data_IF_166751472191
#
_entry.id   IF_166751472191
#
_cell.length_a   1.000
_cell.length_b   1.000
_cell.length_c   1.000
_cell.angle_alpha   90.00
_cell.angle_beta   90.00
_cell.angle_gamma   90.00
#
_symmetry.space_group_name_H-M   'P 1'
#
loop_
_entity.id
_entity.type
_entity.pdbx_description
1 polymer ?
#
# COMPACT_ATOMS: atom_id res chain seq x y z
N UNK A 1 34.42 -63.61 -13.42
CA UNK A 1 33.93 -63.21 -11.79
C UNK A 1 34.91 -61.84 -12.45
N UNK A 2 34.15 -60.64 -12.54
CA UNK A 2 34.65 -59.32 -13.46
C UNK A 2 33.67 -57.91 -12.15
N UNK A 3 33.86 -57.46 -11.60
CA UNK A 3 33.09 -56.72 -10.33
C UNK A 3 33.75 -55.33 -11.08
N UNK A 4 32.24 -54.50 -11.82
CA UNK A 4 32.80 -53.19 -12.24
C UNK A 4 32.55 -52.07 -11.07
N UNK A 5 32.70 -51.78 -10.74
CA UNK A 5 32.77 -50.62 -9.35
C UNK A 5 32.31 -49.14 -10.25
N UNK A 6 31.53 -48.58 -10.40
CA UNK A 6 31.70 -47.14 -10.73
C UNK A 6 30.73 -46.25 -10.44
N UNK A 7 31.12 -45.20 -9.44
CA UNK A 7 30.48 -44.34 -9.39
C UNK A 7 29.05 -43.75 -9.39
N UNK A 8 28.38 -43.39 -8.33
CA UNK A 8 27.04 -42.83 -7.80
C UNK A 8 27.72 -41.14 -7.81
N UNK A 9 27.09 -40.85 -8.53
CA UNK A 9 26.29 -39.08 -8.94
C UNK A 9 26.20 -38.62 -7.98
N UNK A 10 26.91 -37.51 -7.07
CA UNK A 10 25.95 -36.66 -5.89
C UNK A 10 25.83 -36.17 -6.49
N UNK A 11 24.20 -35.50 -6.66
CA UNK A 11 23.71 -34.87 -7.04
C UNK A 11 23.56 -33.19 -5.99
N UNK A 12 24.12 -32.36 -5.97
CA UNK A 12 24.54 -31.40 -5.59
C UNK A 12 22.52 -30.73 -5.38
N UNK A 13 21.78 -30.97 -4.22
CA UNK A 13 20.85 -30.61 -4.10
C UNK A 13 20.92 -28.77 -3.89
N UNK A 14 20.45 -28.30 -4.37
CA UNK A 14 20.63 -26.58 -4.38
C UNK A 14 20.17 -26.11 -3.68
N UNK A 15 20.10 -25.61 -2.56
CA UNK A 15 19.59 -24.85 -1.53
C UNK A 15 18.72 -23.64 -2.58
N UNK A 16 17.48 -24.46 -3.07
CA UNK A 16 16.92 -22.77 -3.42
C UNK A 16 16.71 -21.78 -2.15
N UNK A 17 17.71 -20.82 -2.65
CA UNK A 17 17.73 -19.72 -1.68
C UNK A 17 16.30 -18.90 -1.07
N UNK A 18 15.85 -19.55 -0.20
CA UNK A 18 14.47 -19.01 0.51
C UNK A 18 14.55 -17.88 0.84
N UNK A 19 13.97 -17.02 -0.39
CA UNK A 19 13.64 -15.17 -0.20
C UNK A 19 12.76 -14.88 0.84
N UNK A 20 13.70 -14.71 1.81
CA UNK A 20 12.68 -13.99 2.96
C UNK A 20 11.84 -13.29 2.80
N UNK A 21 10.49 -13.40 2.81
CA UNK A 21 9.70 -12.21 2.34
C UNK A 21 10.19 -11.08 3.41
N UNK A 22 10.13 -9.77 3.28
CA UNK A 22 10.47 -8.90 4.59
C UNK A 22 10.11 -7.46 3.58
N UNK A 23 8.89 -7.48 4.44
CA UNK A 23 8.22 -6.22 4.61
C UNK A 23 9.04 -5.32 5.19
N UNK A 24 9.27 -3.85 4.44
CA UNK A 24 10.40 -3.22 5.18
C UNK A 24 9.50 -1.67 5.68
N UNK A 25 8.55 -1.26 4.96
CA UNK A 25 7.82 0.07 5.67
C UNK A 25 6.65 0.33 4.79
N UNK A 26 5.80 1.13 5.26
CA UNK A 26 5.11 1.96 3.93
C UNK A 26 5.63 3.26 3.53
N UNK A 27 5.13 3.96 2.13
CA UNK A 27 5.62 5.27 1.99
C UNK A 27 4.17 5.76 1.34
N UNK A 28 4.42 7.23 1.82
CA UNK A 28 3.06 7.88 1.13
C UNK A 28 3.88 8.91 -0.38
N UNK A 29 3.39 8.99 -1.25
CA UNK A 29 4.07 9.58 -2.70
C UNK A 29 2.81 10.79 -2.34
N UNK A 30 3.10 12.20 -2.79
CA UNK A 30 2.13 12.69 -3.00
C UNK A 30 1.90 13.06 -4.73
N UNK A 31 0.62 12.76 -5.13
CA UNK A 31 0.53 12.75 -6.39
C UNK A 31 0.06 14.52 -6.83
N UNK A 32 0.74 15.52 -5.78
CA UNK A 32 0.44 16.78 -6.13
C UNK A 32 -1.04 17.28 -5.49
N UNK A 33 -0.96 18.62 -5.96
CA UNK A 33 -2.66 19.11 -5.08
C UNK A 33 -3.72 20.04 -6.33
N UNK A 34 -4.65 19.79 -6.34
CA UNK A 34 -6.16 20.56 -7.21
C UNK A 34 -6.94 20.86 -6.20
N UNK A 35 -7.48 22.42 -6.63
CA UNK A 35 -8.57 22.67 -5.62
C UNK A 35 -8.53 22.98 -4.16
N UNK A 36 -7.17 22.26 -3.55
CA UNK A 36 -7.33 22.56 -2.40
C UNK A 36 -7.11 21.20 -1.70
N UNK A 37 -6.71 20.27 -2.58
CA UNK A 37 -7.17 18.81 -2.20
C UNK A 37 -5.42 18.23 -2.33
N UNK A 38 -4.88 17.77 -1.73
CA UNK A 38 -3.75 16.89 -2.11
C UNK A 38 -3.91 14.76 -2.18
N UNK A 39 -3.33 15.08 -3.43
CA UNK A 39 -3.01 13.51 -3.59
C UNK A 39 -2.23 12.43 -2.90
N UNK A 40 -2.69 11.22 -2.26
CA UNK A 40 -1.42 10.66 -2.11
C UNK A 40 -1.94 8.84 -2.41
N UNK A 41 -0.08 8.95 -3.02
CA UNK A 41 -0.56 7.19 -3.28
C UNK A 41 0.67 6.62 -2.05
N UNK A 42 -0.02 6.11 -1.24
CA UNK A 42 0.30 4.90 -0.36
C UNK A 42 1.01 3.27 -1.28
N UNK A 43 2.51 3.11 -0.33
CA UNK A 43 2.81 1.72 -1.05
C UNK A 43 3.39 1.23 0.24
N UNK A 44 3.21 -0.56 0.35
CA UNK A 44 3.74 -0.99 1.23
C UNK A 44 5.12 -1.48 0.31
N UNK A 45 6.36 -1.45 1.19
CA UNK A 45 7.71 -1.48 0.67
C UNK A 45 8.27 -2.90 1.45
N UNK A 46 8.87 -4.15 -0.29
CA UNK A 46 9.29 -5.12 0.72
C UNK A 46 10.67 -5.44 -0.35
N UNK A 47 11.54 -6.33 0.13
CA UNK A 47 13.10 -6.34 -0.34
C UNK A 47 13.09 -7.47 -0.94
N UNK A 48 11.72 -8.68 -0.95
CA UNK A 48 11.82 -9.81 -1.95
C UNK A 48 11.10 -9.50 -3.06
N UNK A 49 11.99 -10.01 -4.18
CA UNK A 49 10.93 -9.17 -5.59
C UNK A 49 9.75 -10.36 -6.45
N UNK A 50 9.76 -11.16 -5.02
CA UNK A 50 8.29 -12.14 -5.48
C UNK A 50 7.02 -11.90 -4.51
N UNK A 51 7.69 -11.36 -3.17
CA UNK A 51 6.42 -10.64 -2.28
C UNK A 51 5.24 -10.45 -2.99
N UNK A 52 4.31 -11.30 -2.02
CA UNK A 52 2.98 -10.64 -2.28
C UNK A 52 2.62 -10.35 -0.98
N UNK A 53 1.41 -9.33 -0.68
CA UNK A 53 0.43 -8.82 0.02
C UNK A 53 -0.36 -9.66 0.31
N UNK A 54 -1.45 -10.26 0.86
CA UNK A 54 -2.60 -10.66 0.95
C UNK A 54 -3.74 -10.06 1.43
N UNK A 55 -3.00 -8.97 2.45
CA UNK A 55 -4.19 -8.18 3.39
C UNK A 55 -3.45 -7.10 3.52
N UNK A 56 -4.56 -6.09 3.68
CA UNK A 56 -3.96 -4.97 4.81
C UNK A 56 -5.04 -5.07 6.07
N UNK A 57 -4.52 -4.43 7.27
CA UNK A 57 -5.43 -4.97 8.18
C UNK A 57 -4.93 -3.98 9.92
N UNK A 58 -6.03 -3.64 10.32
CA UNK A 58 -5.67 -2.82 11.90
C UNK A 58 -5.46 -1.31 11.33
N UNK A 59 -5.94 -1.12 9.93
CA UNK A 59 -5.85 0.86 10.27
C UNK A 59 -6.23 1.49 11.41
N UNK A 60 -5.54 2.32 11.91
CA UNK A 60 -5.63 3.19 13.30
C UNK A 60 -5.18 4.28 12.91
N UNK A 61 -5.46 5.30 13.65
CA UNK A 61 -5.29 7.15 13.58
C UNK A 61 -4.15 7.16 14.91
N UNK A 62 -3.00 7.69 14.31
CA UNK A 62 -2.45 7.80 15.50
C UNK A 62 -1.88 9.07 16.03
N UNK A 63 -2.48 9.64 15.12
CA UNK A 63 -2.83 11.31 14.90
C UNK A 63 -3.72 12.02 16.34
N UNK A 64 -4.78 11.08 16.13
CA UNK A 64 -5.74 11.60 17.10
C UNK A 64 -6.90 10.02 17.41
N UNK A 65 -7.29 10.11 18.21
CA UNK A 65 -8.38 9.45 18.64
C UNK A 65 -9.84 9.60 17.92
N UNK A 66 -9.59 10.52 17.11
CA UNK A 66 -11.17 10.58 16.89
C UNK A 66 -11.42 10.03 15.55
N UNK A 67 -12.30 9.76 15.12
CA UNK A 67 -12.75 8.98 13.68
C UNK A 67 -11.72 9.56 12.64
N UNK A 68 -11.53 8.38 11.30
CA UNK A 68 -10.95 8.74 10.30
C UNK A 68 -12.22 9.80 9.71
N UNK A 69 -11.62 11.09 9.22
CA UNK A 69 -12.65 12.34 8.61
C UNK A 69 -11.77 12.72 7.29
N UNK A 70 -12.41 13.37 6.34
CA UNK A 70 -11.30 14.13 5.88
C UNK A 70 -11.42 14.14 4.51
N UNK A 71 -11.43 12.53 4.13
CA UNK A 71 -11.30 11.69 2.39
C UNK A 71 -12.66 12.29 1.87
N UNK A 72 -12.40 12.83 0.69
CA UNK A 72 -12.51 12.55 -0.47
C UNK A 72 -12.89 11.58 -1.53
N UNK A 73 -14.15 11.56 -2.32
CA UNK A 73 -14.43 10.54 -3.02
C UNK A 73 -14.96 11.14 -4.36
N UNK A 74 -14.57 10.75 -5.69
CA UNK A 74 -14.92 11.48 -6.72
C UNK A 74 -15.62 10.11 -7.43
N UNK A 75 -16.23 8.91 -7.04
CA UNK A 75 -15.95 7.99 -7.81
C UNK A 75 -17.34 7.57 -8.68
N UNK A 76 -17.49 6.66 -9.29
CA UNK A 76 -18.80 6.37 -9.89
C UNK A 76 -20.09 6.36 -8.94
N UNK A 77 -19.79 6.16 -7.67
CA UNK A 77 -20.71 6.29 -7.12
C UNK A 77 -21.56 7.79 -7.03
N UNK A 78 -20.65 8.52 -7.00
CA UNK A 78 -21.32 9.92 -6.66
C UNK A 78 -21.39 10.33 -7.84
N UNK A 79 -20.94 9.76 -9.70
CA UNK A 79 -20.96 10.33 -10.56
C UNK A 79 -19.90 11.48 -10.90
N UNK A 80 -18.74 11.02 -10.20
CA UNK A 80 -17.48 11.86 -10.13
C UNK A 80 -17.11 13.02 -9.41
N UNK A 81 -18.51 13.43 -9.18
CA UNK A 81 -18.28 14.62 -7.65
C UNK A 81 -17.79 14.56 -6.54
N UNK A 82 -16.43 15.20 -6.48
CA UNK A 82 -16.04 15.56 -5.47
C UNK A 82 -16.95 15.34 -3.72
N UNK A 83 -16.98 14.81 -3.14
CA UNK A 83 -17.98 14.22 -1.43
C UNK A 83 -16.84 14.10 -0.52
N UNK A 84 -17.13 14.22 0.65
CA UNK A 84 -16.98 13.49 1.87
C UNK A 84 -18.15 12.59 2.40
N UNK A 85 -19.24 13.20 2.20
CA UNK A 85 -20.64 12.73 2.38
C UNK A 85 -21.00 11.44 1.96
N UNK A 86 -20.58 10.82 0.53
CA UNK A 86 -20.86 9.91 -0.09
C UNK A 86 -19.78 9.57 -1.03
N UNK A 87 -19.64 8.15 -1.02
CA UNK A 87 -18.68 7.35 -1.92
C UNK A 87 -17.96 6.58 -1.28
N UNK A 88 -17.30 5.46 -2.25
CA UNK A 88 -16.84 4.28 -1.91
C UNK A 88 -15.50 4.13 -1.63
N UNK A 89 -14.51 3.16 -1.22
CA UNK A 89 -12.93 2.86 -0.41
C UNK A 89 -12.90 1.45 -2.08
N UNK A 90 -14.04 1.57 -3.12
CA UNK A 90 -13.71 0.57 -3.68
C UNK A 90 -12.94 0.78 -5.33
N UNK A 91 -11.96 0.37 -5.48
CA UNK A 91 -10.70 0.54 -6.86
C UNK A 91 -11.66 0.12 -7.79
N UNK A 92 -12.29 -0.64 -7.70
CA UNK A 92 -13.23 -0.68 -9.13
C UNK A 92 -14.44 0.17 -9.50
N UNK A 93 -14.24 1.46 -8.44
CA UNK A 93 -15.28 2.50 -8.36
C UNK A 93 -14.80 3.82 -9.20
N UNK A 94 -13.52 3.78 -9.47
CA UNK A 94 -12.32 4.71 -9.86
C UNK A 94 -12.89 5.26 -11.32
N UNK A 95 -13.52 6.28 -11.65
CA UNK A 95 -13.89 6.45 -13.44
C UNK A 95 -12.59 6.42 -13.99
N UNK A 96 -11.51 7.10 -13.76
CA UNK A 96 -10.64 7.08 -14.64
C UNK A 96 -8.96 6.73 -13.78
N UNK A 97 -8.63 5.80 -14.25
CA UNK A 97 -6.83 5.86 -13.00
C UNK A 97 -6.15 7.42 -13.08
N UNK A 98 -6.18 7.04 -12.14
CA UNK A 98 -5.24 8.61 -11.23
C UNK A 98 -6.36 9.65 -11.04
N UNK A 99 -7.67 9.46 -10.98
CA UNK A 99 -8.71 9.97 -10.80
C UNK A 99 -8.15 10.69 -9.02
N UNK A 100 -8.89 12.04 -8.62
CA UNK A 100 -9.00 12.48 -7.41
C UNK A 100 -9.95 12.46 -6.70
N UNK A 101 -9.72 10.54 -6.39
CA UNK A 101 -10.31 9.35 -5.33
C UNK A 101 -9.95 9.25 -4.74
N UNK A 102 -10.25 8.60 -3.41
CA UNK A 102 -9.58 7.69 -1.99
C UNK A 102 -10.25 6.39 -2.90
N UNK A 103 -9.07 5.19 -2.62
CA UNK A 103 -9.70 4.04 -2.66
C UNK A 103 -8.18 3.40 -1.80
N UNK A 104 -8.82 2.18 -1.64
CA UNK A 104 -8.06 1.17 -0.76
C UNK A 104 -7.99 -0.11 -1.56
N UNK A 105 -6.88 -0.86 -1.66
CA UNK A 105 -6.68 -2.09 -2.55
C UNK A 105 -5.20 -2.57 -2.14
N UNK A 106 -5.23 -4.03 -2.70
CA UNK A 106 -4.07 -4.81 -2.69
C UNK A 106 -3.34 -5.03 -3.85
N UNK A 107 -2.64 -3.91 -4.30
CA UNK A 107 -2.43 -3.88 -5.80
C UNK A 107 -3.44 -4.30 -6.58
N UNK A 108 -2.89 -4.12 -7.88
CA UNK A 108 -3.71 -4.22 -8.95
C UNK A 108 -3.56 -2.65 -10.04
N UNK A 109 -4.85 -3.04 -10.93
CA UNK A 109 -5.99 -1.61 -11.59
C UNK A 109 -6.89 -0.79 -10.88
N UNK A 110 -7.61 0.05 -11.31
CA UNK A 110 -8.83 0.79 -10.86
C UNK A 110 -9.38 0.33 -11.90
N UNK A 111 -10.76 0.78 -11.54
CA UNK A 111 -12.11 1.00 -12.29
C UNK A 111 -12.37 -0.70 -12.55
N UNK A 112 -13.83 -0.59 -13.43
CA UNK A 112 -14.80 -1.45 -13.76
C UNK A 112 -14.28 -3.28 -14.26
N UNK A 113 -13.34 -2.35 -15.40
CA UNK A 113 -13.00 -3.00 -16.23
C UNK A 113 -11.42 -3.58 -16.01
N UNK A 114 -10.36 -3.40 -14.61
CA UNK A 114 -9.23 -4.19 -13.57
C UNK A 114 -9.28 -5.20 -13.61
N UNK A 115 -10.40 -6.10 -13.32
CA UNK A 115 -10.30 -7.03 -12.85
C UNK A 115 -9.78 -7.07 -11.15
N UNK A 116 -9.58 -5.77 -10.52
CA UNK A 116 -9.29 -5.81 -9.36
C UNK A 116 -10.43 -6.58 -7.87
N UNK A 117 -9.81 -7.24 -7.89
CA UNK A 117 -10.15 -8.30 -6.48
C UNK A 117 -9.99 -8.19 -5.02
N UNK A 118 -9.38 -6.60 -5.05
CA UNK A 118 -9.50 -6.16 -3.52
C UNK A 118 -10.91 -6.25 -2.93
N UNK A 119 -11.01 -6.90 -1.89
CA UNK A 119 -12.56 -6.68 -1.24
C UNK A 119 -11.89 -6.58 0.66
N UNK A 120 -13.50 -6.06 1.05
CA UNK A 120 -13.31 -5.13 2.53
C UNK A 120 -13.40 -6.38 3.64
N UNK A 121 -12.35 -6.22 4.29
CA UNK A 121 -12.95 -7.05 5.99
C UNK A 121 -14.15 -6.54 6.35
N UNK A 122 -15.13 -7.92 6.97
CA UNK A 122 -15.86 -7.61 7.73
C UNK A 122 -15.65 -6.55 8.81
N UNK A 123 -14.87 -5.93 9.37
CA UNK A 123 -14.91 -4.64 10.33
C UNK A 123 -14.48 -3.56 9.48
N UNK A 124 -14.10 -3.37 8.03
CA UNK A 124 -14.50 -2.22 7.19
C UNK A 124 -16.40 -1.51 7.36
N UNK A 125 -16.60 -1.95 7.73
CA UNK A 125 -18.13 -1.91 7.97
C UNK A 125 -19.67 -1.64 6.53
N UNK A 126 -19.82 -1.17 6.27
CA UNK A 126 -20.65 -1.44 5.76
C UNK A 126 -20.28 -2.83 4.15
N UNK A 127 -21.48 -3.83 3.57
CA UNK A 127 -20.60 -4.59 2.67
C UNK A 127 -19.81 -3.89 1.36
N UNK A 128 -18.74 -4.04 1.00
CA UNK A 128 -18.21 -3.92 -0.24
C UNK A 128 -17.49 -2.16 0.02
N UNK A 129 -16.97 -1.96 0.36
CA UNK A 129 -16.33 -0.66 0.66
C UNK A 129 -17.41 0.53 0.63
N UNK A 130 -18.48 0.19 0.98
CA UNK A 130 -19.69 1.55 0.76
C UNK A 130 -19.97 2.22 1.93
N UNK A 131 -19.32 3.30 2.28
CA UNK A 131 -18.48 4.00 2.95
C UNK A 131 -17.93 5.37 3.34
N UNK A 132 -18.47 6.48 2.87
CA UNK A 132 -17.73 7.42 2.44
C UNK A 132 -16.74 8.32 3.52
N UNK A 133 -16.63 7.39 4.36
CA UNK A 133 -14.82 7.90 5.59
C UNK A 133 -14.85 6.42 6.00
N UNK A 134 -13.65 5.73 5.92
CA UNK A 134 -13.38 4.63 6.82
C UNK A 134 -13.01 4.30 8.19
N UNK A 135 -14.20 3.29 8.25
CA UNK A 135 -14.64 3.25 9.91
C UNK A 135 -13.49 3.41 10.85
N UNK A 136 -13.58 3.64 11.82
CA UNK A 136 -12.94 3.91 12.90
C UNK A 136 -13.26 3.10 14.15
N UNK A 137 -12.93 1.94 14.54
CA UNK A 137 -13.77 1.27 15.84
C UNK A 137 -13.83 1.83 17.46
N UNK A 138 -12.95 2.34 17.64
CA UNK A 138 -12.80 3.09 18.67
C UNK A 138 -11.67 3.99 18.68
N UNK A 139 -11.40 5.64 19.29
CA UNK A 139 -10.68 6.05 20.02
C UNK A 139 -9.47 5.23 20.85
N UNK A 140 -7.95 5.47 20.79
CA UNK A 140 -7.21 4.52 21.17
C UNK A 140 -7.94 2.81 21.14
N UNK A 141 -8.53 2.35 20.28
CA UNK A 141 -8.15 1.06 20.05
C UNK A 141 -7.42 0.06 19.57
N UNK A 142 -6.07 0.10 19.57
CA UNK A 142 -5.46 -0.39 18.21
C UNK A 142 -5.61 -2.05 18.24
N UNK A 143 -6.12 -2.70 18.87
CA UNK A 143 -6.72 -3.85 18.37
C UNK A 143 -7.67 -4.31 17.45
N UNK A 144 -8.32 -3.50 17.12
CA UNK A 144 -9.87 -3.44 16.03
C UNK A 144 -9.78 -2.68 15.18
N UNK A 145 -8.66 -2.57 13.93
CA UNK A 145 -9.43 -1.40 13.21
C UNK A 145 -9.67 -2.40 11.38
N UNK A 146 -9.88 -1.58 10.67
CA UNK A 146 -11.07 -2.39 9.54
C UNK A 146 -9.43 -2.53 8.87
N UNK A 147 -9.59 -3.58 7.88
CA UNK A 147 -9.27 -4.15 7.08
C UNK A 147 -9.80 -4.44 5.47
N UNK A 148 -8.60 -4.74 4.70
CA UNK A 148 -9.23 -5.31 3.51
C UNK A 148 -8.07 -6.55 3.20
N UNK A 149 -8.40 -7.32 2.20
CA UNK A 149 -7.86 -8.30 1.55
C UNK A 149 -8.27 -8.56 0.08
N UNK A 150 -6.95 -9.26 -0.30
CA UNK A 150 -7.33 -9.77 -2.02
C UNK A 150 -8.15 -11.12 -1.68
N UNK A 151 -8.90 -10.94 -2.70
CA UNK A 151 -9.89 -12.17 -2.32
C UNK A 151 -9.81 -13.23 -3.86
N UNK A 152 -9.94 -14.34 -3.96
CA UNK A 152 -9.24 -14.94 -4.88
C UNK A 152 -7.97 -15.54 -5.17
N UNK A 153 -7.15 -15.96 -3.68
CA UNK A 153 -6.40 -16.92 -4.08
C UNK A 153 -6.70 -17.76 -5.12
N UNK A 154 -5.62 -18.45 -5.66
CA UNK A 154 -4.47 -18.27 -6.22
C UNK A 154 -4.45 -17.05 -7.78
N UNK A 155 -4.40 -15.30 -6.90
CA UNK A 155 -4.05 -14.50 -7.92
C UNK A 155 -2.74 -14.01 -7.44
N UNK A 156 -1.67 -12.83 -8.64
CA UNK A 156 -0.65 -12.87 -8.17
C UNK A 156 -0.92 -10.44 -7.89
N UNK A 157 -2.53 -10.13 -8.15
CA UNK A 157 -2.17 -8.76 -7.72
C UNK A 157 -1.33 -8.03 -7.11
N UNK A 158 -1.68 -8.59 -5.51
CA UNK A 158 -0.82 -8.23 -4.51
C UNK A 158 0.73 -8.42 -4.40
N UNK A 159 1.31 -8.46 -5.44
CA UNK A 159 2.80 -9.22 -5.67
C UNK A 159 3.07 -7.83 -6.14
N UNK A 160 4.23 -7.51 -5.55
CA UNK A 160 5.56 -6.69 -5.78
C UNK A 160 5.68 -6.23 -7.24
N UNK A 161 5.51 -4.84 -7.63
CA UNK A 161 6.39 -4.42 -8.50
C UNK A 161 7.99 -4.33 -8.92
N UNK A 162 8.03 -4.08 -10.38
CA UNK A 162 9.66 -3.84 -9.68
C UNK A 162 10.39 -2.63 -9.14
N UNK A 163 9.88 -2.02 -8.74
CA UNK A 163 10.45 -1.11 -7.25
C UNK A 163 10.02 -1.96 -6.15
N UNK A 164 9.75 -3.03 -5.98
CA UNK A 164 9.58 -3.62 -4.65
C UNK A 164 7.99 -3.33 -3.61
N UNK A 165 7.27 -2.88 -4.32
CA UNK A 165 6.17 -2.44 -3.81
C UNK A 165 4.88 -2.57 -4.40
N UNK A 166 3.95 -2.89 -3.07
CA UNK A 166 2.29 -2.99 -3.62
C UNK A 166 1.48 -1.75 -3.55
N UNK A 167 1.00 -1.32 -3.96
CA UNK A 167 0.33 0.17 -3.72
C UNK A 167 -1.22 -0.39 -2.95
N UNK A 168 -1.20 0.18 -2.05
CA UNK A 168 -2.13 0.28 -0.91
C UNK A 168 -3.09 0.79 -0.91
N UNK A 169 -3.27 1.80 -1.31
CA UNK A 169 -4.40 2.62 -1.80
C UNK A 169 -4.33 4.32 -1.98
N UNK A 170 -5.09 5.04 -2.60
CA UNK A 170 -4.77 6.23 -2.90
C UNK A 170 -5.90 6.82 -2.12
N UNK A 171 -5.59 8.75 -1.22
CA UNK A 171 -5.89 8.85 -0.38
C UNK A 171 -6.43 10.69 -0.62
N UNK A 172 -7.45 11.13 -0.73
CA UNK A 172 -7.29 12.63 -1.42
C UNK A 172 -8.01 12.97 0.10
N UNK A 173 -7.16 14.35 0.65
CA UNK A 173 -7.85 14.83 1.78
C UNK A 173 -7.14 16.24 1.27
N UNK A 174 -8.01 17.48 2.36
CA UNK A 174 -7.37 18.90 2.22
C UNK A 174 -5.97 19.12 2.46
N UNK A 175 -5.63 20.16 1.69
CA UNK A 175 -3.96 20.54 1.26
C UNK A 175 -3.53 20.71 2.92
N UNK A 176 -4.18 20.96 4.16
CA UNK A 176 -4.05 21.58 5.17
C UNK A 176 -3.60 20.64 6.01
N UNK A 177 -4.41 19.05 5.86
CA UNK A 177 -4.91 18.07 6.36
C UNK A 177 -3.87 17.04 6.67
N UNK A 178 -3.83 16.58 8.25
CA UNK A 178 -2.24 15.61 8.23
C UNK A 178 -3.18 14.60 8.85
N UNK A 179 -2.51 13.60 8.62
CA UNK A 179 -3.30 12.17 9.41
C UNK A 179 -1.86 11.26 8.98
N UNK A 180 -1.74 10.99 10.28
CA UNK A 180 -0.78 9.40 10.53
C UNK A 180 -1.41 8.39 10.63
N UNK A 181 -1.27 7.27 10.41
CA UNK A 181 -1.69 6.17 10.07
C UNK A 181 -0.94 4.27 10.57
N UNK A 182 -1.48 4.24 11.30
CA UNK A 182 -0.81 2.47 11.37
C UNK A 182 -1.52 1.47 11.12
N UNK A 183 -0.63 0.64 10.51
CA UNK A 183 -1.29 -0.37 9.38
C UNK A 183 -0.88 -1.69 9.84
N UNK A 184 -0.76 -2.82 9.83
CA UNK A 184 -0.78 -3.90 9.50
C UNK A 184 -1.01 -4.96 8.29
N UNK A 185 0.22 -5.52 7.53
CA UNK A 185 0.18 -6.18 6.45
C UNK A 185 0.52 -7.94 6.51
N UNK A 186 -0.55 -8.88 5.63
CA UNK A 186 -0.38 -10.40 5.85
C UNK A 186 0.70 -10.08 4.61
N UNK A 187 1.80 -10.92 3.90
CA UNK A 187 2.53 -11.53 3.28
C UNK A 187 3.18 -12.74 2.80
N UNK A 188 3.17 -13.29 1.91
CA UNK A 188 4.28 -14.20 1.78
C UNK A 188 5.10 -14.07 0.95
N UNK A 189 5.99 -15.26 0.03
CA UNK A 189 7.40 -15.10 -0.66
C UNK A 189 6.85 -15.25 -2.18
N UNK A 190 5.21 -15.17 -2.10
CA UNK A 190 5.18 -15.77 -3.33
C UNK A 190 5.13 -16.99 -4.25
N UNK A 191 5.30 -18.24 -3.20
CA UNK A 191 5.36 -19.43 -3.57
C UNK A 191 3.93 -19.76 -2.84
N UNK A 192 3.14 -20.37 -3.48
CA UNK A 192 1.67 -20.95 -3.04
C UNK A 192 1.81 -22.07 -2.20
N UNK A 193 1.04 -21.75 -0.86
CA UNK A 193 1.15 -22.57 0.84
C UNK A 193 2.49 -22.22 0.81
N UNK A 194 3.25 -21.14 0.93
CA UNK A 194 3.89 -20.52 2.07
C UNK A 194 3.55 -20.00 3.00
N UNK A 195 3.98 -20.26 4.39
CA UNK A 195 3.52 -19.30 5.62
C UNK A 195 3.47 -18.00 5.22
N UNK A 196 2.29 -17.18 5.54
CA UNK A 196 2.22 -16.34 6.41
C UNK A 196 2.72 -15.26 7.09
N UNK A 197 3.23 -14.18 6.62
CA UNK A 197 4.28 -13.37 7.40
C UNK A 197 3.49 -12.08 7.37
N UNK A 198 3.81 -11.36 9.03
CA UNK A 198 3.12 -10.55 9.15
C UNK A 198 4.15 -9.21 9.02
N UNK A 199 4.24 -7.85 8.83
CA UNK A 199 4.53 -6.36 9.15
C UNK A 199 3.92 -5.78 9.79
N UNK A 200 4.42 -4.52 10.30
CA UNK A 200 3.20 -3.43 10.44
C UNK A 200 4.26 -1.94 10.73
N UNK A 201 3.78 -1.01 10.58
CA UNK A 201 3.97 0.40 10.69
C UNK A 201 3.08 1.46 10.57
N UNK A 202 3.81 2.55 10.02
CA UNK A 202 3.11 3.84 9.86
C UNK A 202 3.27 4.64 8.95
N UNK A 203 2.54 5.55 7.59
CA UNK A 203 2.44 6.04 7.05
C UNK A 203 1.39 7.61 7.42
N UNK A 204 2.21 8.85 6.79
CA UNK A 204 1.61 10.25 7.26
C UNK A 204 1.64 10.82 5.96
N UNK A 205 0.15 11.08 5.81
CA UNK A 205 -0.46 12.32 4.60
C UNK A 205 -0.64 13.55 5.31
N UNK A 206 -0.39 14.35 4.36
CA UNK A 206 -0.44 16.15 4.74
C UNK A 206 1.05 16.57 4.66
N UNK A 207 2.32 15.71 5.19
CA UNK A 207 3.14 15.88 4.49
C UNK A 207 3.77 15.93 3.59
N UNK A 208 4.21 16.92 2.72
CA UNK A 208 4.63 17.18 1.77
C UNK A 208 6.19 17.52 2.08
N UNK A 209 7.02 16.60 1.94
CA UNK A 209 8.98 17.09 2.05
C UNK A 209 8.74 18.16 1.16
N UNK A 210 8.94 19.32 1.80
CA UNK A 210 8.71 20.60 1.03
C UNK A 210 9.80 20.43 0.02
N UNK A 211 9.30 20.94 -1.47
CA UNK A 211 10.24 20.71 -2.62
C UNK A 211 11.62 20.96 -2.52
N UNK A 212 12.59 22.17 -1.45
CA UNK A 212 13.42 22.78 -0.94
C UNK A 212 14.43 21.43 -0.01
N UNK A 213 13.72 20.53 0.38
CA UNK A 213 14.41 19.51 1.21
C UNK A 213 15.39 18.39 0.11
N UNK A 214 14.57 18.07 -1.30
CA UNK A 214 15.62 17.91 -1.92
C UNK A 214 16.39 18.93 -3.16
N UNK A 215 16.15 19.86 -2.95
CA UNK A 215 16.95 21.40 -3.59
C UNK A 215 18.73 21.52 -2.58
N UNK A 216 17.82 21.57 -1.67
CA UNK A 216 19.47 22.07 -0.34
C UNK A 216 20.17 20.97 -0.51
N UNK A 217 20.11 19.60 -0.86
CA UNK A 217 21.29 18.32 -1.07
C UNK A 217 21.81 18.79 -2.54
N UNK A 218 21.24 18.85 -3.30
CA UNK A 218 21.30 19.70 -4.54
C UNK A 218 22.95 20.93 -4.47
N UNK A 219 22.03 21.72 -3.35
CA UNK A 219 22.99 23.15 -3.41
C UNK A 219 24.22 22.55 -2.45
N UNK A 220 24.41 21.61 -1.55
CA UNK A 220 24.90 21.49 -0.69
C UNK A 220 26.45 20.96 -1.16
N UNK A 221 26.53 20.22 -2.56
CA UNK A 221 27.15 19.99 -3.21
C UNK A 221 27.66 20.85 -4.17
N UNK A 222 27.38 22.32 -4.46
CA UNK A 222 27.65 23.14 -5.46
C UNK A 222 28.23 24.08 -4.29
N UNK A 223 28.43 24.35 -3.43
CA UNK A 223 29.24 25.19 -2.33
C UNK A 223 30.91 25.03 -2.30
N UNK A 224 31.47 23.80 -2.57
CA UNK A 224 32.24 23.23 -1.94
C UNK A 224 33.79 23.23 -2.40
N UNK A 225 33.44 23.86 -3.99
CA UNK A 225 34.49 23.79 -4.40
C UNK A 225 35.65 25.27 -4.64
N UNK A 226 35.88 24.92 -3.79
CA UNK A 226 36.82 26.38 -3.58
C UNK A 226 38.27 26.10 -4.34
N UNK A 227 38.82 26.71 -5.64
CA UNK A 227 39.70 26.45 -6.69
C UNK A 227 40.81 27.04 -5.64
N UNK A 228 41.86 25.84 -5.26
CA UNK A 228 42.78 26.55 -5.05
C UNK A 228 43.95 26.88 -6.18
N UNK A 229 44.48 28.18 -6.38
CA UNK A 229 45.36 28.71 -7.36
C UNK A 229 47.29 28.47 -6.34
#
# INVERSE_FOLDING_TARGET
MKIALMSMGLVAASIAGVSSATFTSYSAVSGGSQGGLTKYSVYANFNGATDTALNFFHINNESSTAAFTGFWHADALNGGVASQATGTWNPQFVLVPGAWDSYVMVGGGTGFASGNSSNADPSFGAAGFNTAQMPFPSPNNHAIGPGWFNSNPPNIQGRVNAAGQVLLGQFVINDAASITMFLKVGYNNGVAGSAVQFGEGTFTLGQIPAPGAVALLGLAGLAGRRRRN
#
